data_IF_717340302099
#
_entry.id   IF_717340302099
#
_cell.length_a   1.000
_cell.length_b   1.000
_cell.length_c   1.000
_cell.angle_alpha   90.00
_cell.angle_beta   90.00
_cell.angle_gamma   90.00
#
_symmetry.space_group_name_H-M   'P 1'
#
loop_
_entity.id
_entity.type
_entity.pdbx_description
1 polymer ?
#
# COMPACT_ATOMS: atom_id res chain seq x y z
N UNK A 1 3.87 -21.42 -1.13
CA UNK A 1 3.95 -19.99 -1.62
C UNK A 1 2.75 -19.17 -2.62
N UNK A 2 1.95 -19.59 -3.28
CA UNK A 2 1.51 -19.45 -4.24
C UNK A 2 -0.30 -19.66 -4.04
N UNK A 3 -0.77 -19.13 -2.45
CA UNK A 3 -2.10 -18.95 -2.56
C UNK A 3 -2.82 -18.04 -3.35
N UNK A 4 -3.42 -17.76 -3.53
CA UNK A 4 -4.73 -16.84 -4.22
C UNK A 4 -4.40 -15.45 -3.47
N UNK A 5 -4.33 -14.46 -4.50
CA UNK A 5 -4.33 -13.16 -3.83
C UNK A 5 -4.75 -12.03 -4.62
N UNK A 6 -4.95 -11.24 -4.48
CA UNK A 6 -5.58 -9.81 -5.37
C UNK A 6 -5.12 -9.61 -6.51
N UNK A 7 -4.21 -10.21 -6.98
CA UNK A 7 -3.48 -10.28 -8.74
C UNK A 7 -3.37 -11.44 -9.29
N UNK A 8 -3.86 -12.95 -8.45
CA UNK A 8 -4.08 -14.38 -8.88
C UNK A 8 -5.01 -14.94 -8.87
N UNK A 9 -5.94 -13.98 -9.09
CA UNK A 9 -7.86 -14.21 -8.67
C UNK A 9 -8.53 -14.76 -7.63
N UNK A 10 -7.79 -13.72 -6.49
CA UNK A 10 -8.50 -14.01 -5.29
C UNK A 10 -9.24 -12.45 -5.05
N UNK A 11 -10.21 -12.84 -4.61
CA UNK A 11 -10.64 -11.28 -3.65
C UNK A 11 -10.49 -10.96 -2.34
N UNK A 12 -9.53 -11.61 -1.61
CA UNK A 12 -9.37 -11.86 -0.41
C UNK A 12 -7.85 -12.28 -0.20
N UNK A 13 -6.64 -11.19 0.50
CA UNK A 13 -5.95 -11.88 1.23
C UNK A 13 -6.07 -11.84 2.97
N UNK A 14 -5.50 -13.00 3.35
CA UNK A 14 -5.63 -13.23 4.77
C UNK A 14 -4.13 -12.77 5.05
N UNK A 15 -4.14 -12.07 6.57
CA UNK A 15 -2.94 -11.74 7.60
C UNK A 15 -2.65 -13.02 7.76
N UNK A 16 -3.22 -13.91 8.29
CA UNK A 16 -3.10 -14.87 8.99
C UNK A 16 -2.62 -16.38 8.01
N UNK A 17 -1.54 -15.83 7.34
CA UNK A 17 -0.18 -16.76 6.72
C UNK A 17 1.01 -16.55 7.16
N UNK A 18 1.89 -17.26 7.28
CA UNK A 18 3.23 -17.68 7.40
C UNK A 18 4.30 -16.81 6.42
N UNK A 19 4.85 -16.17 7.02
CA UNK A 19 5.89 -14.84 6.39
C UNK A 19 6.80 -16.40 5.53
N UNK A 20 7.41 -16.05 4.36
CA UNK A 20 8.61 -17.14 4.23
C UNK A 20 10.17 -16.53 4.56
N UNK A 21 11.31 -17.06 4.23
CA UNK A 21 12.64 -16.61 5.05
C UNK A 21 12.76 -15.37 4.18
N UNK A 22 13.49 -14.16 4.79
CA UNK A 22 13.74 -13.37 4.19
C UNK A 22 12.15 -12.48 2.79
N UNK A 23 10.75 -12.79 3.84
CA UNK A 23 10.04 -11.50 3.17
C UNK A 23 10.35 -10.21 3.83
N UNK A 24 10.18 -10.23 4.93
CA UNK A 24 10.34 -8.91 5.67
C UNK A 24 11.95 -8.33 5.51
N UNK A 25 12.55 -8.91 5.85
CA UNK A 25 14.01 -8.37 5.68
C UNK A 25 14.60 -9.80 5.28
N UNK A 26 16.20 -9.39 4.14
CA UNK A 26 16.74 -10.36 3.79
C UNK A 26 18.44 -10.58 4.53
N UNK A 27 18.97 -11.12 4.55
CA UNK A 27 20.61 -11.23 4.91
C UNK A 27 21.02 -10.46 3.80
N UNK A 28 22.32 -9.52 4.13
CA UNK A 28 23.20 -9.29 3.29
C UNK A 28 24.30 -9.94 3.00
N UNK A 29 23.51 -10.94 1.99
CA UNK A 29 25.18 -12.14 1.30
C UNK A 29 26.40 -11.57 1.04
N UNK A 30 26.12 -10.75 0.45
CA UNK A 30 27.10 -10.13 -0.73
C UNK A 30 27.63 -8.15 -0.23
N UNK A 31 26.65 -7.50 0.40
CA UNK A 31 26.77 -6.14 0.18
C UNK A 31 25.76 -5.58 -0.58
N UNK A 32 24.65 -5.89 -0.81
CA UNK A 32 23.81 -6.00 -1.88
C UNK A 32 23.19 -4.77 -1.58
N UNK A 33 23.49 -3.92 -2.72
CA UNK A 33 22.77 -2.52 -2.37
C UNK A 33 21.11 -3.08 -2.97
N UNK A 34 20.18 -2.42 -2.06
CA UNK A 34 18.97 -2.48 -1.82
C UNK A 34 18.70 -2.29 -3.26
N UNK A 35 18.40 -3.29 -3.80
CA UNK A 35 17.96 -3.44 -5.41
C UNK A 35 16.54 -2.43 -5.80
N UNK A 36 16.84 -1.25 -6.27
CA UNK A 36 15.48 -0.36 -6.59
C UNK A 36 14.08 -1.65 -7.12
N UNK A 37 13.42 -1.58 -7.12
CA UNK A 37 12.22 -2.12 -7.07
C UNK A 37 12.46 -2.14 -8.69
N UNK A 38 11.91 -2.87 -9.61
CA UNK A 38 12.50 -3.03 -11.05
C UNK A 38 14.15 -3.66 -11.17
N UNK A 39 15.11 -3.95 -10.71
CA UNK A 39 16.06 -3.72 -11.17
C UNK A 39 16.73 -5.25 -10.19
N UNK A 40 15.65 -5.91 -10.26
CA UNK A 40 15.85 -7.36 -9.63
C UNK A 40 16.14 -8.24 -11.43
N UNK A 41 17.49 -8.68 -10.66
CA UNK A 41 18.05 -9.48 -12.21
C UNK A 41 17.85 -10.74 -11.47
N UNK A 42 17.73 -11.59 -12.97
CA UNK A 42 16.93 -13.17 -12.73
C UNK A 42 18.45 -13.79 -11.98
N UNK A 43 19.31 -13.32 -11.75
CA UNK A 43 20.73 -13.94 -11.12
C UNK A 43 20.74 -13.89 -9.69
N UNK A 44 19.91 -12.36 -9.08
CA UNK A 44 19.98 -12.65 -7.47
C UNK A 44 18.93 -13.18 -7.00
N UNK A 45 17.73 -13.65 -7.64
CA UNK A 45 16.66 -14.35 -6.93
C UNK A 45 17.16 -15.49 -7.25
N UNK A 46 17.94 -16.21 -8.10
CA UNK A 46 18.49 -17.64 -8.19
C UNK A 46 19.33 -17.84 -7.15
N UNK A 47 20.09 -16.66 -7.23
CA UNK A 47 21.17 -16.80 -5.68
C UNK A 47 20.30 -16.74 -4.47
N UNK A 48 19.52 -16.63 -4.04
CA UNK A 48 18.61 -16.04 -2.62
C UNK A 48 17.88 -17.81 -2.99
N UNK A 49 17.18 -18.34 -3.72
CA UNK A 49 16.96 -19.68 -4.08
C UNK A 49 17.93 -20.63 -3.56
N UNK A 50 18.71 -20.73 -4.00
CA UNK A 50 19.79 -21.65 -3.63
C UNK A 50 20.05 -21.62 -2.12
N UNK A 51 20.01 -20.67 -1.69
CA UNK A 51 20.49 -20.75 -0.40
C UNK A 51 18.87 -20.92 0.82
N UNK A 52 17.81 -21.06 0.08
CA UNK A 52 16.96 -21.43 0.38
C UNK A 52 15.81 -20.25 0.93
N UNK A 53 15.61 -19.52 0.14
CA UNK A 53 14.64 -18.21 0.61
C UNK A 53 13.66 -18.07 -0.92
N UNK A 54 12.66 -17.86 -0.50
CA UNK A 54 11.77 -17.83 -1.21
C UNK A 54 11.46 -16.91 -2.73
N UNK A 55 10.92 -17.29 -3.81
CA UNK A 55 10.93 -16.31 -4.43
C UNK A 55 10.02 -14.64 -4.18
N UNK A 56 9.92 -15.05 -3.15
CA UNK A 56 8.91 -13.68 -2.41
C UNK A 56 10.07 -12.77 -1.40
N UNK A 57 11.44 -13.20 -1.37
CA UNK A 57 12.13 -12.80 -0.56
C UNK A 57 12.34 -11.26 -1.10
N UNK A 58 12.31 -10.66 0.24
CA UNK A 58 11.91 -9.34 -0.36
C UNK A 58 10.82 -8.45 -1.41
N UNK A 59 9.89 -9.10 -0.28
CA UNK A 59 8.28 -8.75 -0.95
C UNK A 59 7.95 -7.71 -0.39
N UNK A 60 7.91 -7.61 1.28
CA UNK A 60 6.99 -6.80 1.79
C UNK A 60 7.90 -5.25 1.46
N UNK A 61 7.21 -4.22 1.78
CA UNK A 61 7.52 -2.59 1.72
C UNK A 61 8.72 -2.68 2.72
N UNK A 62 8.68 -2.67 3.74
CA UNK A 62 9.43 -2.16 4.84
C UNK A 62 10.69 -2.55 4.59
N UNK A 63 11.05 -3.52 4.03
CA UNK A 63 12.61 -3.77 3.35
C UNK A 63 13.07 -2.72 2.35
N UNK A 64 12.13 -2.25 1.68
CA UNK A 64 11.98 -1.81 0.36
C UNK A 64 12.13 -0.10 0.09
N UNK A 65 11.26 0.69 1.41
CA UNK A 65 10.84 1.91 1.23
C UNK A 65 11.03 2.30 2.90
N UNK A 66 10.10 1.48 3.29
CA UNK A 66 9.72 2.46 4.99
C UNK A 66 10.75 2.36 5.62
N UNK A 67 11.89 1.38 5.70
CA UNK A 67 13.27 1.23 6.52
C UNK A 67 13.99 2.50 6.20
N UNK A 68 13.85 2.29 4.67
CA UNK A 68 15.17 3.49 4.28
C UNK A 68 14.75 4.92 4.82
N UNK A 69 13.34 5.43 5.01
CA UNK A 69 13.01 6.70 5.74
C UNK A 69 12.99 6.54 7.24
N UNK A 70 12.40 5.35 7.79
CA UNK A 70 12.97 5.19 9.24
C UNK A 70 14.23 5.42 9.40
N UNK A 71 15.28 5.44 8.58
CA UNK A 71 16.72 5.41 8.93
C UNK A 71 17.05 6.60 8.76
N UNK A 72 16.73 7.48 7.79
CA UNK A 72 16.91 8.75 7.24
C UNK A 72 16.24 9.39 8.45
N UNK A 73 15.18 9.36 8.81
CA UNK A 73 14.11 9.99 10.09
C UNK A 73 15.02 10.08 11.59
N UNK A 74 14.93 8.75 11.80
CA UNK A 74 15.94 8.47 12.90
C UNK A 74 17.19 9.23 12.92
N UNK A 75 18.28 9.32 11.93
CA UNK A 75 19.59 9.80 11.66
C UNK A 75 19.50 11.55 11.93
N UNK A 76 18.52 12.16 11.43
CA UNK A 76 18.26 13.59 11.24
C UNK A 76 17.34 13.86 12.60
N UNK A 77 17.27 12.69 13.73
CA UNK A 77 16.70 13.06 15.50
C UNK A 77 14.93 13.19 15.02
N UNK A 78 14.58 12.95 14.29
CA UNK A 78 12.97 12.88 14.15
C UNK A 78 12.51 11.42 14.76
N UNK A 79 11.40 11.86 15.67
CA UNK A 79 11.09 10.77 16.48
C UNK A 79 9.93 10.81 15.52
N UNK A 80 9.61 9.62 15.66
CA UNK A 80 8.46 8.54 14.89
C UNK A 80 7.57 7.65 15.79
N UNK A 81 6.76 8.00 15.30
CA UNK A 81 5.21 6.40 15.91
C UNK A 81 4.69 5.85 14.94
N UNK A 82 4.30 4.58 14.89
CA UNK A 82 4.39 3.43 13.79
C UNK A 82 2.27 3.02 14.16
N UNK A 83 1.86 3.12 12.92
CA UNK A 83 0.65 2.86 12.65
C UNK A 83 0.81 1.51 11.70
N UNK A 84 -0.08 0.50 11.84
CA UNK A 84 -0.57 -0.57 10.91
C UNK A 84 -1.92 0.25 9.94
N UNK A 85 -2.24 -0.49 8.65
CA UNK A 85 -3.68 -0.16 8.12
C UNK A 85 -4.91 -0.22 9.00
N UNK A 86 -4.86 -1.48 9.76
CA UNK A 86 -5.89 -1.87 10.79
C UNK A 86 -5.49 -1.08 12.01
N UNK A 87 -4.99 -0.43 12.72
CA UNK A 87 -5.14 0.75 13.67
C UNK A 87 -5.46 1.92 13.55
N UNK A 88 -4.90 2.30 11.90
CA UNK A 88 -6.13 3.71 11.09
C UNK A 88 -7.43 2.90 11.00
N UNK A 89 -7.48 1.82 10.42
CA UNK A 89 -9.36 1.76 10.35
C UNK A 89 -9.83 1.65 11.40
N UNK A 90 -9.27 1.10 12.19
CA UNK A 90 -9.75 0.74 14.03
C UNK A 90 -10.41 1.94 14.40
N UNK A 91 -10.17 2.61 14.78
CA UNK A 91 -10.13 3.87 15.75
C UNK A 91 -9.68 5.59 14.78
N UNK A 92 -8.43 5.08 14.52
CA UNK A 92 -7.68 6.91 14.02
C UNK A 92 -6.78 7.54 15.49
N UNK A 93 -7.04 6.97 16.06
CA UNK A 93 -6.06 7.52 17.45
C UNK A 93 -4.78 6.92 17.02
N UNK A 94 -4.05 6.22 16.41
CA UNK A 94 -2.63 6.55 16.42
C UNK A 94 -2.25 7.88 15.60
N UNK A 95 -2.70 8.55 14.96
CA UNK A 95 -2.93 10.20 15.02
C UNK A 95 -2.95 11.23 15.77
N UNK A 96 -3.22 11.14 17.04
CA UNK A 96 -3.35 11.97 17.72
C UNK A 96 -1.97 12.30 18.81
N UNK A 97 -1.87 13.31 18.49
CA UNK A 97 -0.61 14.12 19.24
C UNK A 97 0.63 13.70 18.52
N UNK A 98 0.06 13.52 17.04
CA UNK A 98 1.75 13.82 16.10
C UNK A 98 1.16 15.33 14.98
N UNK A 99 2.38 15.30 14.62
CA UNK A 99 2.31 16.97 13.80
C UNK A 99 1.77 16.60 12.53
N UNK A 100 2.04 15.26 12.15
CA UNK A 100 2.14 14.55 11.15
C UNK A 100 1.73 13.25 10.85
N UNK A 101 1.01 13.01 9.94
CA UNK A 101 0.55 11.68 9.26
C UNK A 101 1.90 11.84 7.96
N UNK A 102 2.32 9.91 8.30
CA UNK A 102 3.16 10.09 7.09
C UNK A 102 3.16 8.72 6.49
N UNK A 103 2.75 8.67 4.74
CA UNK A 103 2.63 7.57 3.93
C UNK A 103 3.82 6.96 3.13
N UNK A 104 4.29 6.49 3.49
CA UNK A 104 5.97 5.94 2.81
C UNK A 104 5.58 4.50 1.62
N UNK A 105 6.36 4.38 0.98
CA UNK A 105 6.38 3.14 0.06
C UNK A 105 5.38 3.18 -0.97
N UNK A 106 4.48 1.67 -1.05
CA UNK A 106 3.31 1.50 -2.05
C UNK A 106 2.38 1.48 -1.25
N UNK A 107 0.97 2.21 -0.99
CA UNK A 107 0.19 2.58 -0.55
C UNK A 107 -1.32 2.43 -1.07
N UNK A 108 -1.58 1.45 -2.06
CA UNK A 108 -2.50 1.06 -2.57
C UNK A 108 -3.71 0.86 -2.61
N UNK A 109 -4.06 0.02 -0.72
CA UNK A 109 -5.13 -0.44 -1.10
C UNK A 109 -5.42 0.25 0.36
N UNK A 110 -6.52 0.82 0.38
CA UNK A 110 -7.27 1.87 1.69
C UNK A 110 -8.44 1.04 2.19
N UNK A 111 -8.94 1.07 3.23
CA UNK A 111 -10.06 1.05 3.73
C UNK A 111 -11.22 2.46 4.08
N UNK A 112 -12.21 2.75 4.03
CA UNK A 112 -13.30 3.33 4.10
C UNK A 112 -12.71 4.30 5.67
N UNK A 113 -12.44 3.15 6.93
CA UNK A 113 -11.76 3.96 8.11
C UNK A 113 -10.64 4.69 8.02
N UNK A 114 -9.65 3.66 7.17
CA UNK A 114 -8.30 4.53 7.06
C UNK A 114 -8.65 6.00 5.88
N UNK A 115 -9.01 5.97 5.57
CA UNK A 115 -9.31 7.11 4.59
C UNK A 115 -10.11 8.27 5.39
N UNK A 116 -11.15 7.84 6.06
CA UNK A 116 -11.96 8.76 7.44
C UNK A 116 -10.64 9.25 8.34
N UNK A 117 -10.02 8.52 8.73
CA UNK A 117 -9.05 8.81 9.56
C UNK A 117 -8.05 10.06 9.36
N UNK A 118 -7.52 9.84 8.56
CA UNK A 118 -6.33 10.29 7.78
C UNK A 118 -7.19 12.00 7.22
N UNK A 119 -8.22 11.77 6.90
CA UNK A 119 -9.06 13.15 6.57
C UNK A 119 -9.47 13.79 7.60
N UNK A 120 -10.50 12.81 8.77
CA UNK A 120 -10.68 13.98 9.84
C UNK A 120 -9.69 14.59 10.30
N UNK A 121 -8.50 13.78 10.43
CA UNK A 121 -7.20 14.38 11.18
C UNK A 121 -6.09 15.58 10.32
N UNK A 122 -6.89 15.29 9.18
CA UNK A 122 -5.94 16.88 8.13
C UNK A 122 -7.31 17.86 8.59
N UNK A 123 -8.17 17.80 8.83
CA UNK A 123 -9.41 18.40 8.59
C UNK A 123 -9.62 19.77 10.00
N UNK A 124 -9.18 18.32 11.02
CA UNK A 124 -8.88 18.97 12.66
C UNK A 124 -7.45 19.97 12.75
N UNK A 125 -6.74 19.80 11.35
CA UNK A 125 -5.80 20.71 11.47
C UNK A 125 -4.05 20.08 11.68
N UNK A 126 -4.16 18.90 11.29
CA UNK A 126 -2.85 17.74 11.12
C UNK A 126 -2.42 18.34 9.78
N UNK A 127 -1.01 17.57 9.86
CA UNK A 127 -1.04 17.00 8.24
C UNK A 127 -0.60 16.08 7.84
N UNK A 128 -0.54 15.80 6.57
CA UNK A 128 -0.01 14.48 5.59
C UNK A 128 0.31 14.40 4.72
N UNK A 129 1.60 13.76 5.00
CA UNK A 129 2.73 13.72 3.48
C UNK A 129 2.58 12.31 3.23
N UNK A 130 2.53 12.08 1.49
CA UNK A 130 2.23 11.33 0.85
C UNK A 130 3.71 10.88 0.19
N UNK A 131 4.51 10.27 0.88
CA UNK A 131 5.79 9.81 -0.14
C UNK A 131 5.57 8.23 -0.38
N UNK A 132 4.47 8.05 -1.27
CA UNK A 132 4.10 6.68 -1.66
C UNK A 132 3.52 6.52 -3.18
N UNK A 133 3.54 5.46 -3.69
CA UNK A 133 3.08 5.32 -4.99
C UNK A 133 1.89 4.77 -5.08
N UNK A 134 0.90 4.72 -6.23
CA UNK A 134 -0.32 4.62 -6.17
C UNK A 134 -1.47 4.63 -4.57
N UNK A 135 -1.15 5.81 -3.90
CA UNK A 135 -1.93 6.06 -2.32
C UNK A 135 -3.04 5.79 -3.01
N UNK A 136 -3.80 5.22 -1.88
CA UNK A 136 -5.75 4.95 -2.16
C UNK A 136 -6.39 4.92 -3.60
N UNK A 137 -5.52 4.00 -4.23
CA UNK A 137 -5.94 3.44 -5.91
C UNK A 137 -7.24 2.58 -5.29
N UNK A 138 -7.22 1.49 -4.79
CA UNK A 138 -7.72 0.76 -4.41
C UNK A 138 -8.57 0.75 -3.24
N UNK A 139 -9.97 0.65 -3.14
CA UNK A 139 -11.05 1.03 -2.12
C UNK A 139 -10.80 -0.71 -1.61
N UNK A 140 -10.82 -1.26 -0.22
CA UNK A 140 -10.73 -2.35 0.30
C UNK A 140 -11.25 -2.37 1.62
N UNK A 141 -11.66 -3.44 2.42
CA UNK A 141 -12.48 -3.86 3.65
C UNK A 141 -11.42 -4.87 4.88
N UNK A 142 -11.35 -4.70 6.22
CA UNK A 142 -11.02 -5.49 6.31
C UNK A 142 -12.23 -6.40 6.89
N UNK A 143 -12.08 -7.74 7.06
CA UNK A 143 -12.93 -8.46 7.47
C UNK A 143 -12.52 -9.86 8.30
N UNK A 144 -13.16 -10.38 9.10
CA UNK A 144 -12.66 -11.34 9.88
C UNK A 144 -12.80 -10.73 10.90
N UNK A 145 -12.81 -9.58 11.94
CA UNK A 145 -12.03 -9.04 13.03
C UNK A 145 -10.40 -8.98 12.76
N UNK A 146 -10.25 -8.14 11.37
CA UNK A 146 -8.50 -7.70 10.80
C UNK A 146 -7.88 -8.50 10.33
N UNK A 147 -8.39 -10.28 10.17
CA UNK A 147 -7.72 -11.18 9.39
C UNK A 147 -7.06 -11.30 8.08
N UNK A 148 -8.61 -10.43 7.59
CA UNK A 148 -8.92 -10.44 6.00
C UNK A 148 -8.74 -9.23 5.25
N UNK A 149 -7.86 -8.72 4.33
CA UNK A 149 -8.14 -7.42 3.75
C UNK A 149 -9.05 -8.16 2.04
N UNK A 150 -10.34 -7.52 1.95
CA UNK A 150 -10.80 -7.94 0.77
C UNK A 150 -10.51 -6.63 -0.10
N UNK A 151 -10.93 -7.17 -1.61
CA UNK A 151 -10.83 -5.72 -2.55
C UNK A 151 -11.53 -6.73 -4.07
N UNK A 152 -12.81 -5.98 -4.65
CA UNK A 152 -12.95 -7.08 -6.17
C UNK A 152 -12.23 -6.30 -7.01
N UNK A 153 -11.87 -5.11 -6.99
CA UNK A 153 -10.93 -3.82 -8.00
C UNK A 153 -12.30 -4.12 -9.16
N UNK A 154 -11.40 -4.45 -9.99
CA UNK A 154 -12.68 -4.26 -11.14
C UNK A 154 -13.38 -5.62 -11.53
N UNK A 155 -13.45 -6.47 -11.07
CA UNK A 155 -14.64 -7.67 -10.10
C UNK A 155 -15.94 -7.27 -9.77
N UNK A 156 -15.86 -5.26 -9.41
CA UNK A 156 -16.74 -5.16 -8.95
C UNK A 156 -18.44 -5.46 -8.72
N UNK A 157 -19.08 -6.01 -9.70
CA UNK A 157 -20.32 -6.96 -9.89
C UNK A 157 -20.17 -8.65 -9.11
N UNK A 158 -19.21 -8.51 -8.89
CA UNK A 158 -18.87 -9.91 -7.78
C UNK A 158 -19.30 -9.52 -6.19
N UNK A 159 -18.86 -8.02 -6.20
CA UNK A 159 -18.44 -7.40 -4.53
C UNK A 159 -20.30 -7.71 -4.02
N UNK A 160 -20.43 -8.26 -2.83
CA UNK A 160 -21.38 -8.44 -1.92
C UNK A 160 -21.98 -7.14 -1.99
N UNK A 161 -21.27 -5.94 -1.80
CA UNK A 161 -22.20 -4.51 -1.36
C UNK A 161 -22.43 -3.77 -2.90
N UNK A 162 -22.32 -4.61 -4.28
CA UNK A 162 -22.45 -3.69 -5.59
C UNK A 162 -23.97 -3.23 -5.79
N UNK A 163 -24.92 -4.39 -4.88
CA UNK A 163 -26.60 -4.08 -5.33
C UNK A 163 -26.74 -2.97 -4.14
N UNK A 164 -26.05 -2.97 -2.79
CA UNK A 164 -26.76 -2.49 -1.86
C UNK A 164 -26.60 -0.35 -1.79
N UNK A 165 -27.59 -0.17 -1.14
CA UNK A 165 -27.66 1.22 -1.17
C UNK A 165 -25.93 1.33 -0.15
N UNK A 166 -25.15 0.98 0.36
CA UNK A 166 -24.22 1.17 1.28
C UNK A 166 -22.87 1.18 0.73
N UNK A 167 -23.30 1.26 -1.26
CA UNK A 167 -21.85 1.58 -1.84
C UNK A 167 -20.56 2.34 -1.20
N UNK A 168 -20.85 2.89 -0.27
CA UNK A 168 -19.45 3.27 0.32
C UNK A 168 -18.32 2.55 1.00
N UNK A 169 -18.61 0.86 0.95
CA UNK A 169 -18.18 -0.06 1.40
C UNK A 169 -17.76 -0.63 -0.06
N UNK A 170 -18.11 -0.40 -1.42
CA UNK A 170 -17.74 -1.21 -2.40
C UNK A 170 -16.24 -1.31 -2.77
N UNK A 171 -15.78 -2.22 -2.81
CA UNK A 171 -14.50 -2.21 -2.74
C UNK A 171 -13.67 -2.50 -4.62
N UNK A 172 -13.73 -1.22 -5.16
CA UNK A 172 -12.83 -0.94 -6.61
C UNK A 172 -12.18 0.05 -5.97
N UNK A 173 -11.95 0.87 -7.48
CA UNK A 173 -11.04 1.98 -7.45
C UNK A 173 -11.66 3.33 -6.49
N UNK A 174 -11.62 3.85 -5.53
CA UNK A 174 -11.72 4.80 -5.34
C UNK A 174 -12.29 6.28 -5.67
N UNK A 175 -11.69 5.96 -7.46
CA UNK A 175 -11.91 7.20 -8.47
C UNK A 175 -13.04 6.32 -9.02
N UNK A 176 -13.78 5.09 -8.65
CA UNK A 176 -15.25 5.01 -9.41
C UNK A 176 -16.23 5.85 -9.23
N UNK A 177 -17.08 6.37 -9.95
CA UNK A 177 -18.44 6.83 -9.88
C UNK A 177 -19.18 6.21 -8.75
N UNK A 178 -19.32 5.07 -8.33
CA UNK A 178 -20.00 4.14 -7.36
C UNK A 178 -19.41 4.68 -6.07
N UNK A 179 -18.28 4.58 -6.00
CA UNK A 179 -17.59 5.47 -4.74
C UNK A 179 -17.32 6.38 -4.69
N UNK A 180 -17.30 7.58 -5.57
CA UNK A 180 -17.05 8.81 -5.89
C UNK A 180 -16.23 9.78 -4.47
N UNK A 181 -14.77 9.03 -4.28
CA UNK A 181 -13.93 9.76 -3.59
C UNK A 181 -13.10 9.62 -4.41
N UNK A 182 -12.54 10.30 -5.31
CA UNK A 182 -11.33 10.16 -5.72
C UNK A 182 -10.14 10.53 -4.70
N UNK A 183 -8.74 9.35 -5.22
CA UNK A 183 -7.55 9.72 -4.19
C UNK A 183 -7.30 11.21 -4.36
N UNK A 184 -7.07 12.26 -5.05
CA UNK A 184 -6.68 13.47 -5.38
C UNK A 184 -7.86 14.20 -4.55
N UNK A 185 -8.83 14.11 -3.86
CA UNK A 185 -9.32 14.73 -2.77
C UNK A 185 -8.48 14.44 -1.75
N UNK A 186 -7.71 13.79 -1.33
CA UNK A 186 -7.00 13.72 -0.21
C UNK A 186 -5.48 13.72 -0.41
N UNK A 187 -4.89 13.14 -1.33
CA UNK A 187 -3.35 13.17 -2.04
C UNK A 187 -3.15 14.63 -3.02
N UNK A 188 -4.08 15.21 -3.42
CA UNK A 188 -3.85 16.61 -4.38
C UNK A 188 -3.10 15.90 -5.81
N UNK A 189 -3.49 14.56 -5.83
CA UNK A 189 -2.39 13.85 -7.01
C UNK A 189 -3.36 12.70 -7.54
N UNK A 190 -3.66 12.34 -8.85
CA UNK A 190 -4.34 10.86 -9.26
C UNK A 190 -3.37 10.10 -9.95
N UNK A 191 -3.14 8.58 -9.60
CA UNK A 191 -2.69 8.17 -10.18
C UNK A 191 -3.23 7.32 -11.46
N UNK A 192 -4.76 7.77 -11.47
CA UNK A 192 -5.04 7.31 -13.10
C UNK A 192 -5.18 7.87 -14.22
N UNK A 193 -3.76 8.90 -13.98
CA UNK A 193 -3.29 9.96 -15.00
C UNK A 193 -1.81 10.36 -14.78
N UNK A 194 -1.43 9.76 -15.68
CA UNK A 194 0.49 10.14 -15.65
C UNK A 194 1.13 8.80 -14.86
N UNK A 195 0.67 8.08 -14.46
CA UNK A 195 1.47 7.14 -13.77
C UNK A 195 2.35 5.97 -14.37
N UNK A 196 2.06 5.74 -15.50
CA UNK A 196 3.27 4.90 -16.21
C UNK A 196 3.58 6.07 -17.10
N UNK A 197 3.87 7.29 -17.50
CA UNK A 197 4.06 8.28 -18.60
C UNK A 197 4.73 7.56 -19.72
N UNK A 198 6.42 6.70 -19.23
CA UNK A 198 7.00 6.30 -19.92
C UNK A 198 5.88 4.85 -20.85
N UNK A 199 5.92 4.24 -20.01
CA UNK A 199 5.16 3.10 -20.36
C UNK A 199 4.02 3.22 -21.90
N UNK A 200 3.34 4.66 -21.35
CA UNK A 200 2.49 4.90 -22.30
C UNK A 200 2.94 6.25 -23.82
N UNK A 201 4.02 5.85 -23.92
CA UNK A 201 4.55 6.92 -24.91
C UNK A 201 3.89 8.69 -24.80
N UNK A 202 4.10 8.72 -23.55
CA UNK A 202 3.70 10.40 -23.37
C UNK A 202 4.87 10.99 -23.38
N UNK A 203 4.75 11.72 -23.86
CA UNK A 203 5.45 13.09 -24.42
C UNK A 203 6.40 13.32 -23.24
N UNK A 204 7.73 13.65 -23.67
CA UNK A 204 9.01 13.71 -22.45
C UNK A 204 8.13 15.35 -21.41
N UNK A 205 7.85 14.41 -19.93
CA UNK A 205 7.37 15.38 -19.03
C UNK A 205 6.42 16.36 -19.25
N UNK A 206 5.67 16.52 -19.71
CA UNK A 206 4.17 16.86 -20.10
C UNK A 206 3.44 16.25 -18.70
N UNK A 207 3.79 15.42 -17.96
CA UNK A 207 2.82 14.86 -17.17
C UNK A 207 1.25 15.19 -17.23
N UNK A 208 1.18 14.84 -18.49
CA UNK A 208 -0.25 14.37 -18.98
C UNK A 208 -1.39 15.23 -18.19
#
# INVERSE_FOLDING_TARGET
WGGPSFYTGSHVSSFERPLPRGFLAKEDLHRFRIARVGDWSRSDRQDYRNLGYSTWCMAAGWANWELLFVRWAERNGITLGYATSSDLDASGEPLEGYPAYVSVGHDEYWSKGMRDAVENYVDEGGNAAFFSGNTAFWQARFEDSYKKLVSYKTSIKEDPYFDEPSAPLLSTMWSDPLVGRPENQMTGVSFSRGGYARMQNSPRGDGG
#
